data_IF_443446119964
#
_entry.id   IF_443446119964
#
_cell.length_a   1.000
_cell.length_b   1.000
_cell.length_c   1.000
_cell.angle_alpha   90.00
_cell.angle_beta   90.00
_cell.angle_gamma   90.00
#
_symmetry.space_group_name_H-M   'P 1'
#
loop_
_entity.id
_entity.type
_entity.pdbx_description
1 polymer ?
#
# COMPACT_ATOMS: atom_id res chain seq x y z
N UNK A 1 -4.94 -1.54 17.98
CA UNK A 1 -5.10 -2.46 19.15
C UNK A 1 -3.40 -3.35 19.11
N UNK A 2 -3.29 -3.63 17.34
CA UNK A 2 -2.09 -5.04 17.41
C UNK A 2 -0.79 -3.70 17.38
N UNK A 3 -1.10 -2.53 16.93
CA UNK A 3 0.15 -1.68 17.16
C UNK A 3 0.45 -0.72 18.72
N UNK A 4 -0.39 -1.01 19.38
CA UNK A 4 -0.51 -0.73 20.89
C UNK A 4 -0.14 -1.67 21.79
N UNK A 5 0.12 -3.62 21.31
CA UNK A 5 -0.36 -4.69 22.41
C UNK A 5 1.07 -5.21 21.97
N UNK A 6 1.57 -5.87 22.67
CA UNK A 6 2.72 -7.03 22.80
C UNK A 6 1.72 -8.18 21.93
N UNK A 7 2.77 -8.68 20.90
CA UNK A 7 2.10 -9.56 19.73
C UNK A 7 3.18 -10.42 19.88
N UNK A 8 3.13 -11.56 19.21
CA UNK A 8 3.99 -12.61 19.29
C UNK A 8 3.94 -13.30 17.60
N UNK A 9 5.22 -13.98 17.11
CA UNK A 9 5.20 -14.17 15.62
C UNK A 9 5.20 -13.15 14.57
N UNK A 10 4.61 -13.43 13.44
CA UNK A 10 4.30 -12.55 12.40
C UNK A 10 2.29 -12.22 12.35
N UNK A 11 2.86 -11.42 13.54
CA UNK A 11 0.79 -10.78 13.29
C UNK A 11 0.89 -9.40 12.92
N UNK A 12 -0.27 -9.16 11.53
CA UNK A 12 -0.32 -8.22 11.14
C UNK A 12 -2.06 -7.75 10.87
N UNK A 13 -1.92 -6.78 11.10
CA UNK A 13 -3.60 -6.38 9.71
C UNK A 13 -3.66 -5.54 9.03
N UNK A 14 -3.19 -5.66 7.94
CA UNK A 14 -2.70 -4.94 6.15
C UNK A 14 -4.31 -3.84 6.76
N UNK A 15 -4.53 -2.95 5.44
CA UNK A 15 -5.33 -2.10 4.83
C UNK A 15 -5.86 -2.97 3.56
N UNK A 16 -7.08 -3.80 4.28
CA UNK A 16 -7.60 -4.80 3.07
C UNK A 16 -8.32 -4.35 1.75
N UNK A 17 -7.94 -3.08 1.22
CA UNK A 17 -8.80 -2.34 0.23
C UNK A 17 -9.78 -3.63 -0.41
N UNK A 18 -9.42 -4.61 -1.36
CA UNK A 18 -9.83 -5.20 -1.99
C UNK A 18 -10.92 -6.79 -1.07
N UNK A 19 -10.69 -6.68 -0.03
CA UNK A 19 -11.73 -7.22 0.91
C UNK A 19 -12.80 -6.51 1.89
N UNK A 20 -13.09 -5.48 1.96
CA UNK A 20 -13.46 -4.69 2.70
C UNK A 20 -14.55 -3.99 1.66
N UNK A 21 -15.88 -4.47 2.29
CA UNK A 21 -16.78 -3.19 1.03
C UNK A 21 -16.75 -1.72 1.13
N UNK A 22 -16.94 -1.40 2.38
CA UNK A 22 -16.50 0.18 2.97
C UNK A 22 -15.67 0.12 2.20
N UNK A 23 -14.17 0.29 2.26
CA UNK A 23 -12.92 0.47 1.71
C UNK A 23 -13.51 0.69 0.29
N UNK A 24 -14.08 -0.14 -0.49
CA UNK A 24 -14.14 -0.62 -1.93
C UNK A 24 -15.26 0.53 -2.47
N UNK A 25 -16.46 0.93 -1.35
CA UNK A 25 -17.37 2.05 -1.66
C UNK A 25 -16.92 3.27 -1.29
N UNK A 26 -15.70 3.54 -0.68
CA UNK A 26 -14.99 4.22 -0.19
C UNK A 26 -13.76 5.20 -1.65
N UNK A 27 -13.76 4.00 -2.18
CA UNK A 27 -12.57 4.42 -3.06
C UNK A 27 -13.12 4.29 -4.46
N UNK A 28 -14.16 3.77 -4.85
CA UNK A 28 -15.37 3.99 -6.18
C UNK A 28 -15.95 5.44 -5.69
N UNK A 29 -16.19 6.08 -4.65
CA UNK A 29 -16.60 7.54 -4.42
C UNK A 29 -15.22 8.45 -4.60
N UNK A 30 -14.34 8.04 -4.99
CA UNK A 30 -13.33 8.84 -4.87
C UNK A 30 -12.91 9.51 -3.41
N UNK A 31 -13.44 8.80 -2.08
CA UNK A 31 -12.94 9.49 -0.91
C UNK A 31 -11.93 8.45 -0.07
N UNK A 32 -11.45 7.50 -0.79
CA UNK A 32 -10.26 6.92 -0.75
C UNK A 32 -9.39 6.92 -1.36
N UNK A 33 -8.48 7.31 -1.20
CA UNK A 33 -7.22 7.34 -2.54
C UNK A 33 -5.92 6.56 -1.99
N UNK A 34 -4.87 6.50 -2.26
CA UNK A 34 -3.52 5.73 -2.54
C UNK A 34 -3.10 6.78 -1.82
N UNK A 35 -2.89 8.17 -1.56
CA UNK A 35 -2.11 8.70 -0.37
C UNK A 35 -2.78 8.66 1.05
N UNK A 36 -3.93 8.52 1.08
CA UNK A 36 -4.62 8.26 2.25
C UNK A 36 -4.53 7.01 3.05
N UNK A 37 -4.50 5.81 2.16
CA UNK A 37 -3.80 4.27 2.57
C UNK A 37 -2.57 4.58 3.03
N UNK A 38 -1.80 4.96 2.32
CA UNK A 38 -0.48 5.38 2.75
C UNK A 38 -0.09 5.81 4.39
N UNK A 39 -0.85 7.18 4.21
CA UNK A 39 -0.91 7.76 5.82
C UNK A 39 -1.81 6.83 6.33
N UNK A 40 -2.72 5.98 6.64
CA UNK A 40 -3.47 4.80 7.10
C UNK A 40 -2.46 4.04 7.84
N UNK A 41 -1.36 4.12 7.04
CA UNK A 41 -0.01 2.20 7.51
C UNK A 41 0.38 3.21 8.39
N UNK A 42 0.81 4.30 8.54
CA UNK A 42 1.55 4.89 9.72
C UNK A 42 1.01 4.16 11.28
N UNK A 43 -0.37 4.01 11.10
CA UNK A 43 -1.57 3.36 12.80
C UNK A 43 -1.32 1.79 12.22
N UNK A 44 -1.35 1.82 10.77
CA UNK A 44 -1.99 -0.03 10.67
C UNK A 44 -0.56 -1.03 11.32
N UNK A 45 -0.67 -2.42 11.54
CA UNK A 45 0.58 -2.79 12.02
C UNK A 45 1.52 -3.68 11.24
N UNK A 46 1.04 -3.71 9.41
CA UNK A 46 2.03 -4.06 8.84
C UNK A 46 1.71 -3.71 7.36
N UNK A 47 0.79 -2.80 6.82
CA UNK A 47 0.94 -2.13 5.51
C UNK A 47 -0.15 -1.91 4.72
N UNK A 48 -0.04 -2.05 3.32
CA UNK A 48 -0.79 -1.79 2.11
C UNK A 48 -1.16 -3.35 1.52
N UNK A 49 -2.34 -3.88 1.13
CA UNK A 49 -2.67 -5.27 1.05
C UNK A 49 -3.59 -5.02 -0.60
N UNK A 50 -3.73 -6.03 -1.50
CA UNK A 50 -4.38 -6.12 -2.73
C UNK A 50 -4.63 -4.65 -3.40
N UNK A 51 -3.14 -3.52 -3.32
CA UNK A 51 -4.50 -2.64 -4.17
C UNK A 51 -3.83 -2.48 -5.73
N UNK A 52 -5.03 -2.64 -6.34
CA UNK A 52 -5.18 -2.83 -7.62
C UNK A 52 -4.85 -1.52 -8.31
N UNK A 53 -3.84 -1.00 -9.20
CA UNK A 53 -3.35 0.21 -9.95
C UNK A 53 -3.51 -0.18 -11.17
N UNK A 54 -3.40 0.85 -12.20
CA UNK A 54 -3.46 0.62 -13.60
C UNK A 54 -2.44 0.01 -14.39
N UNK A 55 -2.77 -0.82 -15.19
CA UNK A 55 -1.74 -2.01 -15.87
C UNK A 55 -0.53 -1.33 -16.26
N UNK A 56 -0.87 0.13 -16.96
CA UNK A 56 0.35 0.89 -17.08
C UNK A 56 0.74 1.45 -16.37
N UNK A 57 0.90 1.29 -14.95
CA UNK A 57 1.69 2.04 -14.05
C UNK A 57 3.41 2.04 -14.86
N UNK A 58 3.71 2.94 -14.22
CA UNK A 58 5.64 2.88 -14.44
C UNK A 58 5.93 2.11 -13.29
N UNK A 59 7.48 1.41 -13.61
CA UNK A 59 7.90 0.97 -12.49
C UNK A 59 8.25 2.26 -11.50
N UNK A 60 8.86 3.04 -11.46
CA UNK A 60 9.33 4.34 -10.67
C UNK A 60 8.36 4.64 -9.64
N UNK A 61 6.71 4.62 -10.49
CA UNK A 61 5.63 4.80 -9.67
C UNK A 61 5.65 3.41 -8.54
N UNK A 62 5.77 2.46 -8.86
CA UNK A 62 5.57 1.29 -8.01
C UNK A 62 7.02 1.27 -7.24
N UNK A 63 7.75 1.84 -7.28
CA UNK A 63 8.98 2.55 -6.47
C UNK A 63 9.05 3.12 -5.52
N UNK A 64 8.28 4.26 -5.82
CA UNK A 64 8.06 5.00 -5.04
C UNK A 64 6.77 4.72 -3.81
N UNK A 65 6.07 3.88 -3.93
CA UNK A 65 5.06 3.66 -3.48
C UNK A 65 5.53 2.56 -2.01
N UNK A 66 6.59 1.85 -2.70
CA UNK A 66 7.00 1.15 -1.94
C UNK A 66 7.90 2.30 -0.72
N UNK A 67 8.72 2.55 -1.33
CA UNK A 67 9.79 3.86 -0.66
C UNK A 67 9.09 4.83 0.10
N UNK A 68 8.08 5.19 0.08
CA UNK A 68 7.23 5.76 1.21
C UNK A 68 6.09 4.84 1.86
N UNK A 69 6.17 3.79 2.23
CA UNK A 69 6.09 2.29 3.34
C UNK A 69 6.82 2.20 3.58
N UNK A 70 8.75 1.66 2.92
CA UNK A 70 9.30 2.19 3.46
C UNK A 70 9.81 3.07 4.89
N UNK A 71 9.67 4.12 4.53
CA UNK A 71 9.81 5.56 4.89
C UNK A 71 9.14 5.60 6.35
N UNK A 72 7.55 4.94 6.32
CA UNK A 72 6.65 4.81 7.43
C UNK A 72 6.88 3.73 8.15
N UNK A 73 7.80 2.83 7.74
CA UNK A 73 8.23 1.41 8.50
C UNK A 73 9.19 1.94 9.58
N UNK A 74 9.95 3.09 9.28
CA UNK A 74 11.24 3.23 9.41
C UNK A 74 11.30 3.96 10.48
N UNK A 75 10.10 5.19 10.36
CA UNK A 75 9.88 6.51 11.05
C UNK A 75 9.25 5.61 12.56
N UNK A 76 7.98 4.61 11.99
CA UNK A 76 7.47 4.06 13.24
C UNK A 76 8.24 2.96 13.83
N UNK A 77 9.43 2.29 13.12
CA UNK A 77 10.10 1.31 14.14
C UNK A 77 9.40 0.23 14.16
N UNK A 78 8.60 0.19 12.55
CA UNK A 78 7.87 -1.68 11.96
C UNK A 78 7.84 -1.66 11.07
N UNK A 79 8.08 -3.12 10.65
CA UNK A 79 7.97 -4.16 9.39
C UNK A 79 7.00 -3.08 8.37
N UNK A 80 6.87 -2.98 7.39
CA UNK A 80 6.13 -2.68 6.27
C UNK A 80 5.84 -3.86 5.34
N UNK A 81 4.67 -3.77 4.71
CA UNK A 81 4.49 -4.83 3.66
C UNK A 81 3.66 -4.37 2.87
N UNK A 82 3.60 -4.20 0.97
CA UNK A 82 2.93 -3.56 -0.01
C UNK A 82 3.24 -4.60 -0.78
N UNK A 83 1.24 -5.30 -1.38
CA UNK A 83 1.16 -5.55 -2.28
C UNK A 83 0.44 -4.92 -3.16
N UNK A 84 0.90 -4.73 -4.56
CA UNK A 84 0.62 -3.64 -5.69
C UNK A 84 -0.11 -4.62 -6.39
N UNK A 85 -0.95 -4.90 -7.07
CA UNK A 85 -1.48 -5.13 -7.95
C UNK A 85 -1.90 -4.82 -9.63
N UNK A 86 -0.46 -4.53 -10.36
CA UNK A 86 -0.73 -3.51 -11.86
C UNK A 86 -1.78 -4.57 -12.44
N UNK A 87 -3.08 -4.09 -13.28
CA UNK A 87 -3.92 -4.56 -13.57
C UNK A 87 -3.79 -4.54 -15.60
N UNK A 88 -3.42 -5.61 -15.93
CA UNK A 88 -3.45 -5.54 -17.19
C UNK A 88 -4.23 -5.19 -18.26
N UNK A 89 -4.38 -4.02 -18.70
CA UNK A 89 -5.48 -3.50 -20.01
C UNK A 89 -6.44 -3.04 -19.13
N UNK A 90 -6.65 -2.70 -17.66
CA UNK A 90 -7.38 -2.24 -17.07
C UNK A 90 -6.77 -0.31 -16.85
N UNK A 91 -8.00 0.16 -16.44
CA UNK A 91 -7.90 2.05 -16.01
C UNK A 91 -8.24 1.89 -14.86
N UNK A 92 -7.75 3.62 -14.54
CA UNK A 92 -8.55 3.93 -13.33
C UNK A 92 -10.21 3.69 -13.53
N UNK A 93 -10.74 3.46 -12.20
CA UNK A 93 -11.99 3.08 -11.83
C UNK A 93 -12.74 2.05 -12.51
N UNK A 94 -12.06 1.00 -12.91
CA UNK A 94 -12.44 0.17 -13.73
C UNK A 94 -12.55 -0.87 -12.34
N UNK A 95 -13.29 -2.27 -12.14
CA UNK A 95 -13.06 -3.01 -11.56
C UNK A 95 -11.77 -4.13 -12.12
N UNK A 96 -10.88 -4.89 -10.70
CA UNK A 96 -10.84 -5.96 -10.85
C UNK A 96 -11.37 -7.23 -10.26
N UNK A 97 -11.84 -8.45 -10.72
CA UNK A 97 -12.38 -9.37 -10.05
C UNK A 97 -10.83 -10.61 -9.68
N UNK A 98 -10.80 -10.56 -8.64
CA UNK A 98 -9.10 -11.54 -8.30
C UNK A 98 -10.18 -13.10 -8.39
N UNK A 99 -11.19 -13.29 -8.29
CA UNK A 99 -12.15 -14.82 -7.92
C UNK A 99 -11.88 -15.32 -6.84
N UNK A 100 -12.60 -16.11 -6.21
CA UNK A 100 -12.44 -16.81 -5.24
C UNK A 100 -13.17 -15.96 -4.31
N UNK A 101 -12.16 -16.45 -3.19
CA UNK A 101 -12.03 -16.15 -1.71
C UNK A 101 -11.61 -14.24 -1.89
N UNK A 102 -10.75 -14.13 -2.86
CA UNK A 102 -9.95 -12.67 -2.85
C UNK A 102 -10.24 -11.62 -3.49
N UNK A 103 -11.78 -11.84 -3.40
CA UNK A 103 -12.72 -10.56 -3.58
C UNK A 103 -12.83 -10.01 -4.73
N UNK A 104 -13.43 -8.73 -5.44
CA UNK A 104 -12.90 -7.85 -6.19
C UNK A 104 -12.61 -6.20 -5.60
N UNK A 105 -11.98 -5.03 -6.60
CA UNK A 105 -11.86 -3.84 -6.23
C UNK A 105 -11.80 -2.86 -7.35
N UNK A 106 -11.87 -1.84 -6.89
CA UNK A 106 -11.75 -0.48 -7.57
C UNK A 106 -10.19 -0.70 -8.20
N UNK A 107 -9.67 -0.24 -9.44
CA UNK A 107 -8.83 0.37 -9.76
C UNK A 107 -8.22 1.46 -9.55
N UNK A 108 -7.50 2.11 -8.15
CA UNK A 108 -6.90 2.82 -7.67
C UNK A 108 -6.59 3.67 -8.78
N UNK A 109 -7.13 5.02 -8.86
CA UNK A 109 -6.32 6.18 -9.60
C UNK A 109 -4.48 6.41 -8.92
N UNK A 110 -3.92 6.46 -9.68
CA UNK A 110 -2.67 6.89 -9.22
C UNK A 110 -1.79 8.22 -9.51
N UNK A 111 -1.30 9.36 -8.99
CA UNK A 111 -0.70 10.20 -8.80
C UNK A 111 -0.27 10.50 -10.13
N UNK A 112 -0.50 11.52 -10.54
CA UNK A 112 -0.31 11.66 -12.26
C UNK A 112 1.75 12.40 -12.29
N UNK A 113 1.88 12.76 -10.82
CA UNK A 113 3.19 13.49 -10.66
C UNK A 113 4.17 12.05 -10.88
N UNK A 114 5.07 12.69 -11.64
CA UNK A 114 6.25 11.70 -12.02
C UNK A 114 7.59 11.31 -10.85
N UNK A 115 7.50 10.34 -10.43
CA UNK A 115 8.69 10.08 -9.19
C UNK A 115 10.08 9.94 -9.66
N UNK A 116 9.79 9.74 -11.31
CA UNK A 116 11.37 9.30 -11.52
C UNK A 116 12.21 10.33 -11.36
N UNK A 117 12.63 11.53 -10.91
CA UNK A 117 13.56 11.91 -11.10
C UNK A 117 14.72 11.65 -8.85
N UNK A 118 13.08 11.46 -8.16
CA UNK A 118 13.18 11.09 -7.36
C UNK A 118 13.94 9.60 -6.84
N UNK A 119 13.03 8.63 -7.63
CA UNK A 119 13.50 7.58 -7.45
C UNK A 119 15.15 6.60 -8.28
N UNK A 120 15.10 8.35 -9.24
CA UNK A 120 16.07 7.29 -10.12
C UNK A 120 17.84 7.77 -9.45
N UNK A 121 17.55 8.93 -8.37
CA UNK A 121 18.32 9.87 -7.55
C UNK A 121 19.30 8.52 -6.83
N UNK A 122 18.72 7.29 -6.54
CA UNK A 122 19.55 6.36 -5.59
C UNK A 122 19.34 6.93 -4.24
N UNK A 123 20.28 6.04 -3.77
CA UNK A 123 20.56 6.06 -2.10
C UNK A 123 19.55 4.95 -1.37
N UNK A 124 20.33 5.07 0.20
CA UNK A 124 19.53 4.22 1.01
C UNK A 124 18.01 4.70 1.84
N UNK A 125 17.42 3.64 2.22
CA UNK A 125 16.13 4.24 3.15
C UNK A 125 17.51 3.41 4.41
N UNK A 126 17.49 4.47 5.64
CA UNK A 126 18.03 3.78 6.91
C UNK A 126 17.27 2.94 6.85
N UNK A 127 17.86 1.97 8.05
CA UNK A 127 17.29 0.64 8.68
C UNK A 127 16.49 1.48 9.61
N UNK A 128 15.44 1.06 10.39
CA UNK A 128 14.83 0.99 11.62
C UNK A 128 16.08 0.91 12.74
N UNK A 129 16.28 1.38 13.64
CA UNK A 129 17.28 1.10 14.82
C UNK A 129 16.19 -0.06 15.78
N UNK A 130 15.62 -0.03 15.63
CA UNK A 130 14.56 -0.88 16.60
C UNK A 130 13.62 -1.63 16.17
N UNK A 131 13.66 -1.92 14.67
CA UNK A 131 12.62 -3.05 14.22
C UNK A 131 12.90 -4.46 14.14
N UNK A 132 14.10 -4.33 14.59
CA UNK A 132 14.42 -5.90 15.25
C UNK A 132 14.35 -6.76 17.06
N UNK A 133 13.68 -5.34 17.23
CA UNK A 133 13.93 -5.90 18.92
C UNK A 133 12.41 -6.64 19.25
N UNK A 134 11.92 -7.25 18.64
CA UNK A 134 10.40 -7.36 18.86
C UNK A 134 10.77 -8.83 18.90
#
# INVERSE_FOLDING_TARGET
>A
VMASSSVGGLSGAFIPVSEDEGMIEATKKGVLTLDKLEAMTCVCSVGLDMIAVPGDVSAETISAIIADEAAIGMINSKTTAVRVIPAIGKKDGEQLNFGGLLGYGPIMPISKLKPNVFINRGGQIPSPLNSLKN
#
